data_IF_741900506179
#
_entry.id   IF_741900506179
#
_cell.length_a   1.000
_cell.length_b   1.000
_cell.length_c   1.000
_cell.angle_alpha   90.00
_cell.angle_beta   90.00
_cell.angle_gamma   90.00
#
_symmetry.space_group_name_H-M   'P 1'
#
loop_
_entity.id
_entity.type
_entity.pdbx_description
1 polymer ?
#
# COMPACT_ATOMS: atom_id res chain seq x y z
N UNK A 1 19.41 -20.81 -15.31
CA UNK A 1 17.60 -20.49 -15.58
C UNK A 1 16.82 -19.23 -15.15
N UNK A 2 16.90 -17.96 -15.32
CA UNK A 2 16.16 -16.79 -14.95
C UNK A 2 14.49 -17.89 -13.85
N UNK A 3 14.57 -17.62 -12.64
CA UNK A 3 13.67 -17.56 -12.30
C UNK A 3 12.27 -16.31 -12.51
N UNK A 4 11.58 -16.27 -13.20
CA UNK A 4 10.44 -15.14 -13.54
C UNK A 4 9.92 -14.30 -11.60
N UNK A 5 10.47 -13.03 -11.85
CA UNK A 5 10.29 -12.11 -10.38
C UNK A 5 9.03 -12.35 -9.77
N UNK A 6 7.98 -13.12 -9.79
CA UNK A 6 6.81 -13.66 -9.28
C UNK A 6 7.28 -14.97 -8.46
N UNK A 7 7.99 -16.11 -9.43
CA UNK A 7 8.50 -17.34 -8.82
C UNK A 7 9.27 -17.00 -7.37
N UNK A 8 10.45 -15.89 -7.68
CA UNK A 8 11.06 -15.35 -6.42
C UNK A 8 10.40 -14.84 -5.16
N UNK A 9 9.19 -14.06 -5.25
CA UNK A 9 8.64 -13.67 -4.42
C UNK A 9 7.97 -14.36 -3.76
N UNK A 10 6.67 -15.37 -4.65
CA UNK A 10 6.29 -16.19 -4.07
C UNK A 10 7.14 -17.66 -3.03
N UNK A 11 8.19 -17.97 -3.57
CA UNK A 11 9.23 -18.79 -2.72
C UNK A 11 10.07 -18.06 -1.40
N UNK A 12 10.07 -16.39 -1.63
CA UNK A 12 10.81 -15.91 -0.19
C UNK A 12 9.87 -15.15 0.67
N UNK A 13 7.91 -15.57 0.09
CA UNK A 13 7.35 -14.70 1.45
C UNK A 13 5.96 -15.79 1.40
N UNK A 14 5.01 -15.54 2.72
CA UNK A 14 3.74 -16.21 2.90
C UNK A 14 2.95 -15.54 3.42
N UNK A 15 1.67 -16.30 3.26
CA UNK A 15 0.04 -15.44 3.49
C UNK A 15 -0.02 -14.56 2.67
N UNK A 16 -0.63 -13.49 3.58
CA UNK A 16 -1.26 -12.31 2.61
C UNK A 16 -0.55 -11.23 2.20
N UNK A 17 0.86 -11.64 3.21
CA UNK A 17 1.88 -10.55 2.46
C UNK A 17 2.69 -11.06 1.00
N UNK A 18 2.71 -12.22 0.95
CA UNK A 18 3.15 -13.03 -0.46
C UNK A 18 1.92 -12.43 -1.33
N UNK A 19 0.41 -12.74 -1.01
CA UNK A 19 -0.24 -12.70 -2.25
C UNK A 19 -0.39 -11.18 -2.71
N UNK A 20 -0.04 -9.95 -1.51
CA UNK A 20 -0.35 -8.85 -1.95
C UNK A 20 1.16 -8.60 -2.91
N UNK A 21 2.24 -8.65 -2.49
CA UNK A 21 3.31 -8.79 -3.48
C UNK A 21 3.03 -9.37 -4.58
N UNK A 22 2.50 -10.61 -4.74
CA UNK A 22 2.41 -11.28 -6.32
C UNK A 22 1.27 -10.75 -7.08
N UNK A 23 0.61 -9.57 -6.49
CA UNK A 23 -0.55 -9.12 -6.55
C UNK A 23 0.00 -7.19 -7.42
N UNK A 24 0.75 -7.06 -6.44
CA UNK A 24 1.40 -5.77 -7.30
C UNK A 24 2.54 -6.33 -8.39
N UNK A 25 3.23 -7.33 -7.90
CA UNK A 25 4.17 -7.53 -9.26
C UNK A 25 3.73 -8.33 -10.52
N UNK A 26 2.28 -8.78 -10.79
CA UNK A 26 1.78 -9.40 -11.73
C UNK A 26 1.09 -7.93 -12.57
N UNK A 27 1.01 -6.48 -12.08
CA UNK A 27 0.96 -4.89 -12.36
C UNK A 27 -0.25 -4.87 -13.07
N UNK A 28 -1.50 -5.79 -12.73
CA UNK A 28 -2.75 -5.85 -13.06
C UNK A 28 -3.58 -4.83 -12.10
N UNK A 29 -3.13 -3.07 -11.61
CA UNK A 29 -3.69 -2.13 -11.10
C UNK A 29 -4.33 -1.55 -12.05
N UNK A 30 -5.71 -0.78 -11.88
CA UNK A 30 -6.06 -0.07 -12.24
C UNK A 30 -5.02 1.30 -12.76
N UNK A 31 -4.78 1.19 -14.22
CA UNK A 31 -3.89 2.30 -15.16
C UNK A 31 -4.49 3.62 -14.82
N UNK A 32 -5.82 3.90 -14.75
CA UNK A 32 -6.77 5.11 -15.60
C UNK A 32 -6.66 5.81 -14.50
N UNK A 33 -7.57 7.54 -14.46
CA UNK A 33 -7.64 8.27 -13.72
C UNK A 33 -9.36 8.39 -13.03
N UNK A 34 -9.75 6.84 -13.81
CA UNK A 34 -11.07 7.58 -13.36
C UNK A 34 -11.70 7.13 -11.93
N UNK A 35 -12.57 7.39 -11.59
CA UNK A 35 -13.00 7.41 -10.00
C UNK A 35 -14.67 6.88 -10.56
N UNK A 36 -15.36 6.54 -9.27
CA UNK A 36 -16.73 6.08 -9.08
C UNK A 36 -17.09 6.28 -7.60
N UNK A 37 -17.87 7.33 -6.92
CA UNK A 37 -17.93 7.74 -5.70
C UNK A 37 -18.85 6.94 -4.93
N UNK A 38 -19.88 5.85 -5.52
CA UNK A 38 -20.39 4.82 -4.96
C UNK A 38 -19.71 3.82 -4.68
N UNK A 39 -18.79 3.45 -5.63
CA UNK A 39 -17.72 2.03 -5.27
C UNK A 39 -16.74 2.79 -3.98
N UNK A 40 -16.44 3.76 -4.05
CA UNK A 40 -15.54 4.19 -2.93
C UNK A 40 -15.78 3.92 -1.49
N UNK A 41 -17.64 4.42 -1.58
CA UNK A 41 -18.24 4.52 -0.61
C UNK A 41 -18.62 2.96 0.00
N UNK A 42 -18.99 1.99 -0.88
CA UNK A 42 -18.85 0.63 -0.57
C UNK A 42 -17.71 -0.21 -0.32
N UNK A 43 -16.92 0.45 -1.25
CA UNK A 43 -14.77 -0.32 -0.61
C UNK A 43 -14.70 0.12 0.78
N UNK A 44 -15.45 1.80 1.11
CA UNK A 44 -14.82 1.96 3.07
C UNK A 44 -15.70 0.86 3.68
N UNK A 45 -17.71 0.87 3.46
CA UNK A 45 -18.13 -0.05 3.90
C UNK A 45 -17.44 -1.54 4.22
N UNK A 46 -16.52 -2.04 3.26
CA UNK A 46 -15.87 -3.32 3.48
C UNK A 46 -14.89 -3.14 4.25
N UNK A 47 -13.75 -2.16 3.90
CA UNK A 47 -12.90 -1.93 5.02
C UNK A 47 -13.21 -1.86 6.16
N UNK A 48 -13.94 -0.89 6.53
CA UNK A 48 -15.18 -0.91 7.99
C UNK A 48 -15.36 -2.01 8.79
N UNK A 49 -16.08 -3.21 7.67
CA UNK A 49 -15.91 -4.59 8.00
C UNK A 49 -15.55 -5.44 8.53
N UNK A 50 -14.45 -5.29 7.87
CA UNK A 50 -12.83 -6.29 7.86
C UNK A 50 -12.47 -5.85 9.67
N UNK A 51 -12.09 -4.13 9.69
CA UNK A 51 -11.59 -3.72 10.91
C UNK A 51 -12.45 -4.00 12.21
N UNK A 52 -13.46 -4.60 11.73
CA UNK A 52 -14.52 -4.78 13.33
C UNK A 52 -15.00 -6.44 13.50
N UNK A 53 -14.34 -7.27 12.35
CA UNK A 53 -14.56 -8.70 12.20
C UNK A 53 -13.67 -9.18 12.70
N UNK A 54 -12.91 -9.51 13.82
CA UNK A 54 -11.86 -10.08 14.18
C UNK A 54 -11.47 -11.81 13.54
N UNK A 55 -11.80 -12.14 12.47
CA UNK A 55 -12.46 -12.91 11.08
C UNK A 55 -11.97 -12.83 10.03
N UNK A 56 -10.34 -12.35 9.63
CA UNK A 56 -10.02 -13.11 8.88
C UNK A 56 -9.51 -14.99 9.03
N UNK A 57 -10.98 -15.27 9.12
CA UNK A 57 -10.90 -16.96 9.11
C UNK A 57 -9.91 -17.13 8.45
N UNK A 58 -9.23 -18.24 8.77
CA UNK A 58 -7.98 -18.72 7.58
C UNK A 58 -8.55 -19.47 6.32
N UNK A 59 -8.27 -18.44 5.49
CA UNK A 59 -8.14 -18.94 3.88
C UNK A 59 -8.71 -17.51 3.01
N UNK A 60 -9.52 -16.87 3.31
CA UNK A 60 -9.63 -15.75 2.36
C UNK A 60 -8.91 -14.25 2.43
N UNK A 61 -8.54 -13.54 1.65
CA UNK A 61 -7.74 -12.45 1.22
C UNK A 61 -8.93 -11.42 1.31
N UNK A 62 -8.45 -10.28 2.59
CA UNK A 62 -8.76 -9.62 3.04
C UNK A 62 -9.48 -8.03 2.09
N UNK A 63 -10.05 -7.54 2.14
CA UNK A 63 -10.48 -6.47 1.65
C UNK A 63 -9.62 -5.42 1.24
N UNK A 64 -8.64 -5.12 2.31
CA UNK A 64 -7.47 -4.55 2.36
C UNK A 64 -6.56 -4.86 1.30
N UNK A 65 -6.53 -6.19 1.05
CA UNK A 65 -5.78 -6.75 -0.40
C UNK A 65 -6.25 -6.39 -1.29
N UNK A 66 -7.24 -6.79 -1.66
CA UNK A 66 -8.08 -6.76 -2.81
C UNK A 66 -8.42 -5.26 -3.44
N UNK A 67 -8.39 -4.38 -2.27
CA UNK A 67 -8.76 -3.20 -2.77
C UNK A 67 -7.65 -1.94 -2.95
N UNK A 68 -6.36 -2.55 -2.19
CA UNK A 68 -5.06 -1.70 -2.25
C UNK A 68 -4.02 -2.05 -2.64
N UNK A 69 -4.76 -3.39 -3.73
CA UNK A 69 -3.16 -3.70 -4.74
C UNK A 69 -4.33 -3.50 -6.46
N UNK A 70 -5.86 -3.43 -6.47
CA UNK A 70 -6.13 -3.23 -7.49
C UNK A 70 -6.64 -1.88 -8.11
N UNK A 71 -6.94 -1.10 -7.60
CA UNK A 71 -7.34 0.00 -7.34
C UNK A 71 -6.70 1.39 -8.00
N UNK A 72 -6.79 2.60 -8.10
CA UNK A 72 -6.08 3.04 -9.28
C UNK A 72 -5.98 4.01 -7.69
N UNK A 73 -4.66 5.37 -7.78
CA UNK A 73 -4.29 5.73 -6.82
C UNK A 73 -5.38 7.33 -6.77
N UNK A 74 -6.45 7.90 -7.48
CA UNK A 74 -7.39 8.37 -7.79
C UNK A 74 -8.67 8.06 -6.70
N UNK A 75 -9.37 6.86 -7.46
CA UNK A 75 -10.22 6.15 -6.30
C UNK A 75 -9.78 5.83 -5.18
N UNK A 76 -8.55 5.07 -4.97
CA UNK A 76 -7.86 5.02 -3.02
C UNK A 76 -8.29 6.45 -2.64
N UNK A 77 -7.47 7.72 -3.31
CA UNK A 77 -8.09 8.95 -2.23
C UNK A 77 -9.67 9.31 -1.60
N UNK A 78 -10.38 8.60 -2.60
CA UNK A 78 -12.30 8.97 -2.26
C UNK A 78 -12.29 7.51 -1.22
N UNK A 79 -11.38 6.24 -1.63
CA UNK A 79 -12.35 5.48 -0.62
C UNK A 79 -11.56 5.44 1.11
N UNK A 80 -10.48 6.39 1.24
CA UNK A 80 -10.06 6.34 2.08
C UNK A 80 -10.47 7.74 2.94
N UNK A 81 -11.42 8.59 2.28
CA UNK A 81 -11.74 9.82 2.72
C UNK A 81 -13.61 9.21 2.81
N UNK A 82 -13.94 8.50 2.41
CA UNK A 82 -15.43 7.74 2.69
C UNK A 82 -15.39 6.68 3.95
N UNK A 83 -13.73 6.13 4.12
CA UNK A 83 -14.12 5.56 5.37
C UNK A 83 -13.98 6.44 6.67
N UNK A 84 -12.98 7.40 6.16
CA UNK A 84 -12.76 8.25 7.35
C UNK A 84 -14.02 9.10 7.98
N UNK A 85 -14.93 9.25 7.13
CA UNK A 85 -16.55 9.83 7.31
C UNK A 85 -17.44 8.59 7.90
N UNK A 86 -17.00 7.67 7.66
CA UNK A 86 -17.80 6.14 8.22
C UNK A 86 -17.23 5.87 9.69
N UNK A 87 -16.01 5.85 9.37
CA UNK A 87 -15.23 5.16 10.81
C UNK A 87 -15.04 6.10 12.01
N UNK A 88 -14.87 7.15 11.87
CA UNK A 88 -14.57 8.34 12.29
C UNK A 88 -12.90 7.89 12.61
N UNK A 89 -12.04 7.16 12.03
CA UNK A 89 -10.72 7.44 11.99
C UNK A 89 -10.22 7.19 10.24
N UNK A 90 -8.88 7.60 10.50
CA UNK A 90 -8.22 7.50 9.44
C UNK A 90 -7.75 5.80 8.81
N UNK A 91 -7.86 5.13 8.20
CA UNK A 91 -7.49 3.66 7.61
C UNK A 91 -6.10 3.49 7.88
N UNK A 92 -4.77 4.59 8.19
CA UNK A 92 -3.77 4.09 8.52
C UNK A 92 -4.01 3.71 9.68
N UNK A 93 -4.55 4.08 11.08
CA UNK A 93 -4.88 3.62 12.33
C UNK A 93 -5.86 2.49 11.99
N UNK A 94 -6.71 2.23 11.22
CA UNK A 94 -7.46 0.86 10.84
C UNK A 94 -6.38 -0.08 10.39
N UNK A 95 -5.86 0.10 10.36
CA UNK A 95 -3.87 -0.89 9.29
C UNK A 95 -3.19 -1.30 10.63
N UNK A 96 -2.94 -0.09 11.69
CA UNK A 96 -1.81 -0.31 12.77
C UNK A 96 -2.47 -1.12 13.65
N UNK A 97 -4.07 -1.04 14.22
CA UNK A 97 -4.38 -1.41 15.16
C UNK A 97 -4.81 -3.47 14.35
N UNK A 98 -5.04 -3.48 12.79
CA UNK A 98 -5.44 -4.70 12.65
C UNK A 98 -4.43 -5.85 12.05
N UNK A 99 -3.63 -5.01 11.79
CA UNK A 99 -2.46 -5.95 10.98
C UNK A 99 -1.11 -5.35 12.08
N UNK A 100 -0.28 -6.15 12.13
CA UNK A 100 1.20 -5.99 12.41
C UNK A 100 2.49 -6.62 11.24
N UNK A 101 4.14 -6.59 11.33
CA UNK A 101 4.87 -7.18 10.70
C UNK A 101 5.41 -6.35 9.38
N UNK A 102 5.10 -7.07 8.43
CA UNK A 102 5.29 -6.45 7.25
C UNK A 102 4.49 -6.50 6.35
N UNK A 103 2.95 -7.23 6.76
CA UNK A 103 1.76 -6.69 5.69
C UNK A 103 1.43 -5.08 6.37
N UNK A 104 1.52 -5.07 7.82
CA UNK A 104 0.98 -3.90 8.26
C UNK A 104 1.56 -3.10 7.31
N UNK A 105 3.33 -2.96 7.59
CA UNK A 105 4.34 -2.00 6.74
C UNK A 105 3.82 -1.77 5.29
N UNK A 106 3.54 -3.05 4.38
CA UNK A 106 3.56 -2.74 3.02
C UNK A 106 1.80 -1.78 2.76
N UNK A 107 0.65 -2.49 3.75
CA UNK A 107 -0.61 -1.81 3.26
C UNK A 107 -0.54 0.08 3.66
N UNK A 108 0.28 0.26 4.96
CA UNK A 108 0.99 1.56 5.27
C UNK A 108 1.88 2.63 4.28
N UNK A 109 2.44 1.79 3.24
CA UNK A 109 3.05 1.76 2.24
C UNK A 109 2.20 2.26 1.20
N UNK A 110 1.77 1.72 1.00
CA UNK A 110 0.38 2.01 -0.39
C UNK A 110 -0.42 3.06 -0.19
N UNK A 111 -0.96 3.10 1.11
CA UNK A 111 -2.04 4.03 1.58
C UNK A 111 -1.04 5.39 1.84
N UNK A 112 0.33 5.48 2.01
CA UNK A 112 1.29 6.92 1.74
C UNK A 112 1.69 7.17 0.25
N UNK A 113 1.59 6.40 -0.37
CA UNK A 113 2.43 6.82 -2.08
C UNK A 113 1.23 6.90 -2.50
N UNK A 114 0.00 6.52 -2.15
CA UNK A 114 -1.74 6.58 -3.19
C UNK A 114 -1.85 8.42 -2.36
N UNK A 115 -1.84 8.35 -1.17
CA UNK A 115 -2.31 9.84 -0.88
C UNK A 115 -1.32 10.85 -1.41
N UNK A 116 0.06 10.85 -0.94
CA UNK A 116 1.02 11.48 -1.84
C UNK A 116 2.34 11.09 -2.20
N UNK A 117 2.62 10.93 -3.04
CA UNK A 117 3.75 10.48 -3.48
C UNK A 117 5.09 10.80 -3.32
N UNK A 118 4.88 12.40 -3.51
CA UNK A 118 6.31 12.99 -3.24
C UNK A 118 6.56 13.04 -1.94
N UNK A 119 5.58 12.93 -0.97
CA UNK A 119 5.85 13.01 0.39
C UNK A 119 6.10 11.41 0.71
N UNK A 120 5.82 10.82 0.47
CA UNK A 120 6.34 9.31 0.88
C UNK A 120 7.32 9.51 0.42
N UNK A 121 8.24 9.62 -0.82
CA UNK A 121 9.45 9.56 -1.11
C UNK A 121 10.60 10.55 -0.32
N UNK A 122 10.11 11.29 -0.37
CA UNK A 122 10.55 13.05 0.61
C UNK A 122 10.85 12.16 2.48
N UNK A 123 10.08 11.56 2.33
CA UNK A 123 10.15 10.97 3.86
C UNK A 123 10.76 9.75 3.94
N UNK A 124 11.13 8.79 2.99
CA UNK A 124 11.93 7.61 2.33
C UNK A 124 13.15 8.35 2.55
N UNK A 125 13.47 9.55 1.50
CA UNK A 125 14.91 10.28 1.95
C UNK A 125 15.45 10.68 3.15
N UNK A 126 14.37 11.36 3.83
CA UNK A 126 14.49 11.93 5.02
C UNK A 126 15.34 10.90 6.59
N UNK A 127 14.30 9.10 6.26
CA UNK A 127 14.35 8.35 7.18
C UNK A 127 15.93 7.90 6.72
N UNK A 128 16.31 7.78 5.56
CA UNK A 128 17.39 7.15 5.24
C UNK A 128 18.96 8.44 5.61
N UNK A 129 18.57 9.31 6.15
CA UNK A 129 19.43 10.12 6.37
C UNK A 129 19.27 10.69 8.31
N UNK A 130 18.19 10.24 8.71
CA UNK A 130 17.76 10.09 10.07
C UNK A 130 18.77 9.53 10.72
N UNK A 131 20.11 10.13 12.06
CA UNK A 131 19.93 9.21 12.99
C UNK A 131 21.75 9.73 12.72
N UNK A 132 22.79 8.37 13.74
CA UNK A 132 23.95 8.34 13.08
C UNK A 132 24.15 7.74 11.92
N UNK A 133 24.76 7.95 11.05
CA UNK A 133 24.96 7.49 9.72
C UNK A 133 23.87 7.72 8.85
N UNK A 134 24.06 6.81 7.23
CA UNK A 134 23.35 6.75 6.66
C UNK A 134 23.08 5.67 6.06
N UNK A 135 21.91 5.50 5.80
CA UNK A 135 21.36 4.11 4.96
C UNK A 135 21.57 4.07 3.36
N UNK A 136 22.31 4.52 3.15
CA UNK A 136 23.12 4.48 1.52
C UNK A 136 22.70 3.95 0.37
N UNK A 137 22.36 2.74 0.53
CA UNK A 137 21.54 1.68 -0.28
C UNK A 137 19.68 2.06 0.06
N UNK A 138 19.36 2.65 0.98
CA UNK A 138 17.99 3.64 0.58
C UNK A 138 18.08 4.92 -0.26
N UNK A 139 19.04 5.81 0.67
CA UNK A 139 19.50 7.17 -0.02
C UNK A 139 19.40 7.00 -1.91
N UNK A 140 20.69 6.32 -2.44
CA UNK A 140 20.73 5.92 -3.45
C UNK A 140 19.85 5.18 -4.44
N UNK A 141 19.14 4.31 -4.07
CA UNK A 141 17.83 3.88 -4.89
C UNK A 141 16.91 4.96 -4.71
N UNK A 142 16.42 5.93 -3.38
CA UNK A 142 15.32 7.12 -4.23
C UNK A 142 15.84 8.01 -4.81
N UNK A 143 17.42 8.51 -5.12
CA UNK A 143 17.60 9.44 -5.66
C UNK A 143 18.08 8.82 -7.17
N UNK A 144 18.18 8.00 -7.12
CA UNK A 144 18.73 7.23 -8.89
C UNK A 144 16.68 6.63 -9.68
N UNK A 145 15.92 6.92 -8.74
CA UNK A 145 14.85 5.76 -9.17
C UNK A 145 14.23 6.73 -9.51
N UNK A 146 14.10 8.40 -8.91
CA UNK A 146 13.02 9.18 -8.69
C UNK A 146 13.40 10.53 -9.39
N UNK A 147 14.85 10.50 -9.88
CA UNK A 147 15.68 11.63 -10.66
C UNK A 147 14.92 12.38 -11.76
N UNK A 148 14.74 11.31 -12.73
CA UNK A 148 13.50 11.69 -14.35
C UNK A 148 12.16 11.53 -13.95
N UNK A 149 11.77 11.39 -12.61
CA UNK A 149 9.98 11.28 -12.64
C UNK A 149 9.43 12.41 -11.63
N UNK A 150 10.15 12.61 -10.44
CA UNK A 150 9.19 13.47 -9.39
C UNK A 150 10.73 14.08 -8.74
N UNK A 151 11.54 13.97 -8.70
CA UNK A 151 13.00 14.96 -8.20
C UNK A 151 13.13 15.84 -9.01
N UNK A 152 12.79 17.17 -8.66
CA UNK A 152 13.11 18.30 -9.44
C UNK A 152 14.38 18.80 -8.84
N UNK A 153 15.01 19.77 -9.49
CA UNK A 153 16.11 20.54 -9.64
C UNK A 153 16.04 22.04 -8.89
#
# INVERSE_FOLDING_TARGET
>A
MHRSALVQVASETSGEFKDLLCALVTGSRDSSRDTNDQEAKDDAVRLYADGKAKLVGKGAASHFLKILASQNQYQLRKVFAAFAELSGSTIEKAIEKEFSGDLQKSYLTIVQAASDKQKFFARQLYNSMKGLGTRDNDLIRVLVSRSEVDLEL
#
